data_IF_965734203635
#
_entry.id   IF_965734203635
#
_cell.length_a   1.000
_cell.length_b   1.000
_cell.length_c   1.000
_cell.angle_alpha   90.00
_cell.angle_beta   90.00
_cell.angle_gamma   90.00
#
_symmetry.space_group_name_H-M   'P 1'
#
loop_
_entity.id
_entity.type
_entity.pdbx_description
1 polymer ?
#
# COMPACT_ATOMS: atom_id res chain seq x y z
N UNK A 1 -25.32 -5.47 -50.60
CA UNK A 1 -26.38 -5.04 -49.67
C UNK A 1 -27.15 -4.03 -49.18
N UNK A 2 -28.17 -4.53 -49.55
CA UNK A 2 -29.21 -3.59 -49.22
C UNK A 2 -29.39 -2.49 -47.86
N UNK A 3 -29.70 -1.18 -48.84
CA UNK A 3 -29.49 -0.08 -47.19
C UNK A 3 -29.73 -0.21 -46.35
N UNK A 4 -30.93 -1.01 -45.82
CA UNK A 4 -31.43 -0.99 -44.83
C UNK A 4 -30.81 -2.26 -43.63
N UNK A 5 -29.63 -3.04 -44.11
CA UNK A 5 -29.57 -3.99 -43.68
C UNK A 5 -28.39 -3.47 -43.20
N UNK A 6 -27.53 -2.14 -43.51
CA UNK A 6 -26.31 -1.99 -43.45
C UNK A 6 -26.90 -0.67 -42.48
N UNK A 7 -27.61 -0.18 -42.27
CA UNK A 7 -28.07 1.02 -41.19
C UNK A 7 -28.10 0.12 -39.98
N UNK A 8 -28.55 -0.95 -40.12
CA UNK A 8 -29.27 -2.08 -39.08
C UNK A 8 -27.82 -2.65 -38.40
N UNK A 9 -26.91 -2.53 -39.17
CA UNK A 9 -25.62 -3.50 -38.78
C UNK A 9 -24.49 -2.48 -38.00
N UNK A 10 -25.34 -1.04 -38.64
CA UNK A 10 -24.25 -0.10 -37.80
C UNK A 10 -24.98 0.70 -36.39
N UNK A 11 -25.89 0.57 -36.25
CA UNK A 11 -26.66 0.82 -35.58
C UNK A 11 -26.28 -0.25 -34.14
N UNK A 12 -26.70 -1.99 -34.57
CA UNK A 12 -26.27 -2.54 -33.20
C UNK A 12 -24.74 -2.82 -32.62
N UNK A 13 -23.38 -2.57 -33.99
CA UNK A 13 -22.36 -2.45 -33.62
C UNK A 13 -21.94 -1.02 -32.55
N UNK A 14 -23.01 0.08 -32.90
CA UNK A 14 -22.78 1.50 -31.83
C UNK A 14 -23.42 1.18 -30.59
N UNK A 15 -24.80 0.35 -30.64
CA UNK A 15 -25.04 -0.01 -29.22
C UNK A 15 -24.06 -0.67 -28.40
N UNK A 16 -23.25 -1.79 -29.09
CA UNK A 16 -22.53 -2.65 -28.57
C UNK A 16 -21.12 -2.30 -27.69
N UNK A 17 -20.59 -0.77 -28.81
CA UNK A 17 -19.69 0.02 -28.31
C UNK A 17 -19.75 0.71 -27.53
N UNK A 18 -21.01 1.28 -27.48
CA UNK A 18 -21.25 1.90 -25.51
C UNK A 18 -21.72 1.21 -24.61
N UNK A 19 -22.12 -0.09 -25.11
CA UNK A 19 -22.62 -1.45 -23.58
C UNK A 19 -20.94 -1.87 -23.06
N UNK A 20 -20.05 -1.76 -23.73
CA UNK A 20 -18.49 -2.04 -23.69
C UNK A 20 -18.03 -0.57 -23.03
N UNK A 21 -18.17 0.23 -23.61
CA UNK A 21 -17.67 1.93 -22.99
C UNK A 21 -18.23 1.74 -21.44
N UNK A 22 -19.60 1.72 -21.35
CA UNK A 22 -20.10 1.81 -19.96
C UNK A 22 -19.51 1.06 -18.64
N UNK A 23 -19.29 -0.24 -19.73
CA UNK A 23 -18.71 -1.69 -18.67
C UNK A 23 -17.60 -1.33 -18.17
N UNK A 24 -16.55 -1.12 -19.72
CA UNK A 24 -15.64 -0.30 -19.18
C UNK A 24 -15.20 0.70 -17.71
N UNK A 25 -16.34 1.87 -18.26
CA UNK A 25 -16.04 2.95 -16.93
C UNK A 25 -16.57 2.56 -15.71
N UNK A 26 -17.48 1.59 -15.46
CA UNK A 26 -18.03 0.96 -14.25
C UNK A 26 -16.44 0.39 -13.64
N UNK A 27 -15.81 -0.56 -14.37
CA UNK A 27 -15.52 -1.29 -13.94
C UNK A 27 -13.86 0.05 -13.25
N UNK A 28 -13.38 0.69 -14.59
CA UNK A 28 -12.53 1.75 -13.95
C UNK A 28 -12.64 3.33 -12.66
N UNK A 29 -14.60 3.07 -12.33
CA UNK A 29 -14.52 3.73 -11.18
C UNK A 29 -14.86 3.28 -9.82
N UNK A 30 -14.36 1.77 -9.49
CA UNK A 30 -14.57 1.20 -8.58
C UNK A 30 -13.50 1.83 -7.29
N UNK A 31 -13.96 2.18 -6.18
CA UNK A 31 -14.02 3.11 -4.92
C UNK A 31 -13.04 2.08 -4.29
N UNK A 32 -12.18 3.17 -3.50
CA UNK A 32 -10.75 2.24 -2.93
C UNK A 32 -12.04 1.84 -1.68
N UNK A 33 -11.33 0.57 -1.40
CA UNK A 33 -11.70 0.49 -0.17
C UNK A 33 -10.85 1.10 0.88
N UNK A 34 -11.51 1.66 1.95
CA UNK A 34 -10.86 2.69 2.71
C UNK A 34 -10.41 2.21 4.39
N UNK A 35 -9.35 2.12 5.04
CA UNK A 35 -9.84 2.16 6.59
C UNK A 35 -8.85 3.67 7.01
N UNK A 36 -9.67 4.28 8.32
CA UNK A 36 -8.58 5.19 8.83
C UNK A 36 -8.78 4.89 10.33
N UNK A 37 -7.21 4.62 10.56
CA UNK A 37 -6.89 4.63 11.64
C UNK A 37 -6.05 5.73 12.75
N UNK A 38 -5.70 4.87 13.43
CA UNK A 38 -4.07 5.77 13.97
C UNK A 38 -2.97 4.94 14.55
N UNK A 39 -2.38 5.10 13.79
CA UNK A 39 -0.92 4.45 13.86
C UNK A 39 0.57 5.66 13.94
N UNK A 40 1.40 5.16 14.29
CA UNK A 40 3.25 5.73 14.83
C UNK A 40 2.46 7.18 14.99
N UNK A 41 1.50 7.33 16.22
CA UNK A 41 1.62 9.05 16.76
C UNK A 41 0.71 9.30 15.57
N UNK A 42 0.03 9.41 14.36
CA UNK A 42 -0.85 10.26 13.54
C UNK A 42 -2.09 9.42 12.99
N UNK A 43 -2.58 10.14 12.80
CA UNK A 43 -3.92 9.72 11.59
C UNK A 43 -3.05 9.74 10.26
N UNK A 44 -4.04 7.92 10.30
CA UNK A 44 -3.77 7.72 8.89
C UNK A 44 -4.94 6.92 8.08
N UNK A 45 -4.72 7.03 7.18
CA UNK A 45 -5.58 6.27 5.87
C UNK A 45 -5.49 5.42 4.56
N UNK A 46 -5.70 4.47 5.05
CA UNK A 46 -5.03 3.28 3.26
C UNK A 46 -6.58 3.29 2.58
N UNK A 47 -6.05 3.57 1.17
CA UNK A 47 -6.90 3.62 0.15
C UNK A 47 -6.33 2.25 -0.68
N UNK A 48 -7.07 1.33 -1.24
CA UNK A 48 -6.55 0.12 -1.72
C UNK A 48 -7.74 -0.09 -2.83
N UNK A 49 -7.20 0.12 -4.15
CA UNK A 49 -8.04 -0.19 -5.20
C UNK A 49 -7.55 -1.96 -5.12
N UNK A 50 -9.00 -2.71 -5.45
CA UNK A 50 -9.20 -4.15 -5.48
C UNK A 50 -8.12 -4.93 -4.34
N UNK A 51 -8.01 -4.15 -3.08
CA UNK A 51 -8.30 -5.18 -2.40
C UNK A 51 -8.65 -5.19 -0.45
N UNK A 52 -7.87 -4.92 0.16
CA UNK A 52 -8.63 -5.01 1.43
C UNK A 52 -7.62 -4.42 2.45
N UNK A 53 -7.87 -2.70 2.67
CA UNK A 53 -8.04 -1.68 3.07
C UNK A 53 -7.52 -2.17 4.61
N UNK A 54 -8.06 -3.23 5.58
CA UNK A 54 -8.36 -3.86 6.91
C UNK A 54 -7.24 -4.26 6.88
N UNK A 55 -6.58 -5.30 5.88
CA UNK A 55 -5.30 -6.16 6.10
C UNK A 55 -4.07 -5.16 5.86
N UNK A 56 -3.92 -4.01 5.38
CA UNK A 56 -2.78 -3.33 5.52
C UNK A 56 -2.68 -2.25 6.49
N UNK A 57 -3.86 -1.74 7.22
CA UNK A 57 -4.27 -1.17 8.84
C UNK A 57 -3.83 -2.33 9.76
N UNK A 58 -4.06 -3.46 9.73
CA UNK A 58 -2.99 -4.81 10.75
C UNK A 58 -1.84 -4.96 10.46
N UNK A 59 -1.51 -4.75 9.32
CA UNK A 59 0.02 -4.64 8.78
C UNK A 59 0.96 -4.18 9.57
N UNK A 60 0.24 -2.75 9.16
CA UNK A 60 0.93 -1.74 9.68
C UNK A 60 0.79 -1.58 11.19
N UNK A 61 -0.04 -1.97 11.66
CA UNK A 61 -0.34 -1.97 13.05
C UNK A 61 0.64 -3.00 13.67
N UNK A 62 1.38 -4.15 12.96
CA UNK A 62 1.78 -5.51 13.39
C UNK A 62 3.43 -4.86 13.31
N UNK A 63 3.51 -3.84 12.16
CA UNK A 63 5.09 -3.55 11.97
C UNK A 63 5.27 -1.98 13.26
N UNK A 64 4.49 -1.61 13.77
CA UNK A 64 4.63 -0.23 14.90
C UNK A 64 4.95 -1.28 15.86
N UNK A 65 4.20 -2.24 16.73
CA UNK A 65 4.43 -3.15 17.68
C UNK A 65 5.43 -3.56 17.36
N UNK A 66 6.13 -3.72 16.67
CA UNK A 66 8.15 -4.35 15.76
C UNK A 66 9.10 -3.92 15.86
N UNK A 67 8.40 -2.05 16.04
CA UNK A 67 9.84 -1.29 15.36
C UNK A 67 9.09 0.05 16.53
N UNK A 68 8.76 0.66 17.39
CA UNK A 68 8.35 1.30 17.90
C UNK A 68 9.57 0.87 19.03
N UNK A 69 10.05 2.27 19.56
CA UNK A 69 11.10 2.64 20.11
C UNK A 69 10.22 2.78 21.85
N UNK A 70 9.51 2.98 21.65
CA UNK A 70 8.63 3.03 22.97
C UNK A 70 7.78 2.47 23.49
N UNK A 71 7.68 0.94 22.31
CA UNK A 71 6.61 -0.19 23.47
C UNK A 71 7.55 -1.32 24.19
N UNK A 72 7.80 -1.53 25.29
CA UNK A 72 8.39 -1.94 25.90
C UNK A 72 8.35 -3.92 25.28
N UNK A 73 9.32 -4.69 24.71
CA UNK A 73 9.50 -5.61 24.01
C UNK A 73 9.26 -5.76 22.92
N UNK A 74 8.94 -4.33 22.11
CA UNK A 74 9.59 -4.20 20.68
C UNK A 74 10.64 -4.66 20.44
N UNK A 75 11.10 -5.41 19.16
CA UNK A 75 12.38 -5.62 18.33
C UNK A 75 13.76 -4.26 18.47
N UNK A 76 12.82 -3.18 18.25
CA UNK A 76 14.04 -2.18 18.07
C UNK A 76 14.03 -1.69 19.68
N UNK A 77 13.42 -1.61 20.79
CA UNK A 77 13.63 -1.03 22.44
C UNK A 77 14.54 -2.26 22.22
N UNK A 78 14.06 -3.62 22.50
CA UNK A 78 15.19 -4.31 22.77
C UNK A 78 16.66 -4.21 22.05
N UNK A 79 16.78 -4.24 21.48
CA UNK A 79 18.31 -3.73 20.40
C UNK A 79 18.36 -2.46 21.36
N UNK A 80 18.20 -1.47 21.56
CA UNK A 80 18.53 -0.03 22.21
C UNK A 80 18.99 -0.64 23.13
N UNK A 81 18.31 -1.31 24.16
CA UNK A 81 18.16 -1.28 25.50
C UNK A 81 19.86 -2.55 25.98
N UNK A 82 20.08 -3.61 24.97
CA UNK A 82 20.78 -4.36 24.84
C UNK A 82 22.40 -3.87 23.90
N UNK A 83 22.21 -3.11 23.15
CA UNK A 83 23.29 -2.54 22.23
C UNK A 83 23.32 -4.07 20.99
N UNK A 84 23.05 -5.06 21.41
CA UNK A 84 23.23 -6.19 20.45
C UNK A 84 22.08 -6.76 20.30
N UNK A 85 21.32 -7.62 19.38
CA UNK A 85 20.10 -8.56 19.28
C UNK A 85 20.04 -9.20 17.84
N UNK A 86 19.91 -10.47 17.89
CA UNK A 86 19.71 -11.30 16.48
C UNK A 86 18.45 -10.31 16.38
N UNK A 87 18.60 -9.95 15.42
CA UNK A 87 17.01 -9.77 14.36
C UNK A 87 16.24 -10.62 13.20
N UNK A 88 15.07 -10.21 13.98
CA UNK A 88 14.50 -10.64 12.65
C UNK A 88 14.72 -10.79 11.06
N UNK A 89 14.54 -11.59 10.03
CA UNK A 89 14.62 -11.77 8.95
C UNK A 89 14.40 -9.98 7.96
N UNK A 90 13.23 -9.84 8.50
CA UNK A 90 12.48 -8.87 8.07
C UNK A 90 13.40 -7.63 8.82
N UNK A 91 13.63 -7.27 9.46
CA UNK A 91 14.37 -6.12 10.76
C UNK A 91 15.44 -5.83 9.99
N UNK A 92 16.15 -6.88 10.10
CA UNK A 92 17.52 -7.26 9.20
C UNK A 92 17.91 -6.37 7.70
N UNK A 93 16.72 -7.14 7.64
CA UNK A 93 16.48 -5.98 5.61
C UNK A 93 16.03 -5.03 5.80
N UNK A 94 15.54 -4.40 6.22
CA UNK A 94 14.90 -3.11 6.49
C UNK A 94 16.15 -2.34 6.86
N UNK A 95 16.71 -2.13 7.98
CA UNK A 95 18.05 -1.98 8.22
C UNK A 95 19.38 -2.15 7.17
N UNK A 96 19.05 -2.73 6.47
CA UNK A 96 20.24 -2.96 5.53
C UNK A 96 20.06 -2.05 4.35
N UNK A 97 18.93 -2.06 3.87
CA UNK A 97 18.61 -0.89 2.80
C UNK A 97 18.26 0.05 3.36
N UNK A 98 18.22 0.50 4.57
CA UNK A 98 17.98 1.78 5.04
C UNK A 98 19.20 2.37 5.39
N UNK A 99 20.80 1.84 5.52
CA UNK A 99 22.03 1.94 5.52
C UNK A 99 22.41 2.19 3.96
N UNK A 100 21.80 1.21 3.04
CA UNK A 100 22.30 1.47 1.93
C UNK A 100 21.77 2.60 1.14
N UNK A 101 20.41 3.13 1.65
CA UNK A 101 19.80 4.32 1.07
C UNK A 101 20.45 5.46 1.59
N UNK A 102 21.14 5.45 2.83
CA UNK A 102 21.90 6.88 3.70
C UNK A 102 23.14 6.69 2.71
N UNK A 103 23.98 5.79 2.35
CA UNK A 103 24.98 5.84 1.71
C UNK A 103 24.73 6.47 0.37
N UNK A 104 23.70 5.93 -0.16
CA UNK A 104 23.70 6.70 -1.68
C UNK A 104 23.44 8.04 -1.90
N UNK A 105 22.24 8.15 -0.83
CA UNK A 105 21.53 9.77 -1.10
C UNK A 105 21.71 10.75 0.37
N UNK A 106 22.79 10.53 0.91
CA UNK A 106 22.93 10.81 2.60
C UNK A 106 21.77 11.53 2.99
N UNK A 107 20.63 11.39 2.93
CA UNK A 107 19.47 12.16 3.47
C UNK A 107 18.29 11.04 4.87
N UNK A 108 18.95 9.65 4.93
CA UNK A 108 18.01 9.14 5.36
C UNK A 108 18.82 8.21 6.51
N UNK A 109 19.50 9.25 7.70
CA UNK A 109 20.03 8.44 9.22
C UNK A 109 18.93 8.01 10.06
N UNK A 110 19.31 6.79 9.95
CA UNK A 110 18.13 5.68 11.06
C UNK A 110 18.84 5.97 12.19
N UNK A 111 19.70 6.65 12.61
CA UNK A 111 20.19 6.60 13.91
C UNK A 111 20.01 7.98 14.79
N UNK A 112 19.68 9.12 13.89
CA UNK A 112 19.36 10.43 13.94
C UNK A 112 17.90 10.58 15.54
N UNK A 113 17.36 9.53 15.76
CA UNK A 113 16.27 9.65 16.71
C UNK A 113 17.09 8.69 17.91
N UNK A 114 17.98 8.55 18.07
CA UNK A 114 18.35 7.78 19.74
C UNK A 114 18.81 8.93 20.31
#
# INVERSE_FOLDING_TARGET
>A
MKKPERRLFVSVACAAAIMVCGAVMMHLDKKPDEATFFAMDCPCTAAVYGGDAEAVKERIKTLEKLYSPYEEGSELSRLNESGRLELSEETAQLIENSIELTKKYGGADISAGA
#
